data_IF_212561958578
#
_entry.id   IF_212561958578
#
_cell.length_a   1.000
_cell.length_b   1.000
_cell.length_c   1.000
_cell.angle_alpha   90.00
_cell.angle_beta   90.00
_cell.angle_gamma   90.00
#
_symmetry.space_group_name_H-M   'P 1'
#
loop_
_entity.id
_entity.type
_entity.pdbx_description
1 polymer ?
#
# COMPACT_ATOMS: atom_id res chain seq x y z
N UNK A 1 -3.89 -39.47 4.28
CA UNK A 1 -4.46 -37.98 3.28
C UNK A 1 -5.25 -37.64 4.52
N UNK A 2 -4.39 -37.15 5.22
CA UNK A 2 -4.63 -35.77 6.42
C UNK A 2 -4.72 -34.35 5.43
N UNK A 3 -5.75 -33.26 5.84
CA UNK A 3 -5.25 -32.36 5.48
C UNK A 3 -4.01 -31.63 5.91
N UNK A 4 -4.29 -30.70 4.75
CA UNK A 4 -2.73 -29.75 5.15
C UNK A 4 -3.47 -28.83 6.26
N UNK A 5 -2.53 -28.18 7.02
CA UNK A 5 -2.41 -26.91 8.27
C UNK A 5 -2.20 -25.30 7.49
N UNK A 6 -2.94 -25.05 6.92
CA UNK A 6 -2.57 -23.24 7.22
C UNK A 6 -2.91 -22.62 7.88
N UNK A 7 -1.36 -21.63 8.32
CA UNK A 7 -1.42 -20.76 9.15
C UNK A 7 -1.21 -19.45 8.14
N UNK A 8 -1.57 -18.63 9.56
CA UNK A 8 -1.62 -16.88 9.17
C UNK A 8 -0.93 -16.23 8.33
N UNK A 9 -0.40 -15.73 7.62
CA UNK A 9 0.68 -15.34 7.46
C UNK A 9 0.04 -13.27 7.61
N UNK A 10 1.33 -12.83 7.45
CA UNK A 10 1.59 -11.35 7.53
C UNK A 10 2.47 -10.92 6.60
N UNK A 11 2.60 -9.81 6.26
CA UNK A 11 3.68 -8.88 5.64
C UNK A 11 3.20 -7.35 6.11
N UNK A 12 4.27 -6.42 6.04
CA UNK A 12 4.01 -4.74 5.62
C UNK A 12 4.58 -4.12 4.42
N UNK A 13 4.24 -3.29 4.50
CA UNK A 13 4.57 -2.18 3.29
C UNK A 13 4.56 -0.89 4.25
N UNK A 14 5.27 0.14 3.95
CA UNK A 14 5.37 1.62 4.16
C UNK A 14 4.64 2.24 3.14
N UNK A 15 4.05 3.53 3.12
CA UNK A 15 3.59 4.10 1.96
C UNK A 15 4.75 4.97 1.59
N UNK A 16 4.89 5.61 0.38
CA UNK A 16 5.92 6.75 -0.14
C UNK A 16 5.89 7.72 0.65
N UNK A 17 6.67 8.21 0.47
CA UNK A 17 6.96 9.90 1.30
C UNK A 17 6.69 10.63 -0.20
N UNK A 18 5.64 10.90 -0.65
CA UNK A 18 5.28 12.07 -1.53
C UNK A 18 5.84 11.69 -3.00
N UNK A 19 5.90 10.65 -3.80
CA UNK A 19 5.75 10.62 -5.52
C UNK A 19 5.18 9.07 -5.52
N UNK A 20 4.17 9.50 -6.21
CA UNK A 20 2.93 8.73 -7.05
C UNK A 20 3.19 7.87 -7.62
N UNK A 21 4.59 8.07 -7.91
CA UNK A 21 5.38 6.98 -8.92
C UNK A 21 6.33 5.77 -8.74
N UNK A 22 6.52 5.88 -7.19
CA UNK A 22 7.45 4.89 -6.54
C UNK A 22 6.72 3.21 -5.85
N UNK A 23 6.22 2.70 -6.76
CA UNK A 23 5.40 1.40 -6.21
C UNK A 23 6.56 0.74 -4.85
N UNK A 24 5.64 0.47 -3.85
CA UNK A 24 6.36 -0.36 -3.11
C UNK A 24 6.06 -1.61 -2.73
N UNK A 25 6.42 -2.83 -3.21
CA UNK A 25 6.10 -4.33 -3.42
C UNK A 25 6.66 -4.76 -1.98
N UNK A 26 5.69 -5.83 -1.86
CA UNK A 26 6.35 -6.68 -1.08
C UNK A 26 6.13 -8.03 -1.35
N UNK A 27 6.98 -8.75 -0.85
CA UNK A 27 6.58 -10.42 -1.49
C UNK A 27 7.41 -11.42 -0.89
N UNK A 28 6.38 -12.17 -0.50
CA UNK A 28 6.84 -13.86 0.32
C UNK A 28 6.42 -14.94 -0.41
N UNK A 29 6.19 -15.99 0.96
CA UNK A 29 5.24 -17.63 0.63
C UNK A 29 4.94 -17.48 1.88
N UNK A 30 3.08 -18.23 0.83
CA UNK A 30 2.10 -18.10 1.75
C UNK A 30 2.44 -19.62 2.73
N UNK A 31 3.11 -20.61 1.77
CA UNK A 31 3.03 -21.99 2.64
C UNK A 31 4.02 -22.96 2.88
N UNK A 32 5.60 -20.90 3.45
CA UNK A 32 6.39 -21.26 4.05
C UNK A 32 6.17 -21.56 5.80
N UNK A 33 5.15 -21.70 6.12
CA UNK A 33 4.59 -22.18 7.76
C UNK A 33 3.39 -22.65 7.59
N UNK A 34 3.10 -23.62 6.49
CA UNK A 34 2.32 -24.34 6.62
C UNK A 34 2.64 -25.64 6.36
N UNK A 35 1.91 -26.75 6.99
CA UNK A 35 2.05 -27.73 7.36
C UNK A 35 1.46 -29.02 6.67
N UNK A 36 1.83 -30.32 6.52
CA UNK A 36 1.04 -31.43 5.99
C UNK A 36 1.70 -32.75 6.58
N UNK A 37 0.79 -33.47 7.33
CA UNK A 37 1.64 -34.69 8.20
C UNK A 37 1.88 -35.76 7.13
N UNK A 38 1.32 -35.74 6.12
CA UNK A 38 1.72 -36.80 4.89
C UNK A 38 2.40 -36.85 4.44
N UNK A 39 3.83 -37.68 4.83
CA UNK A 39 5.41 -37.15 4.30
C UNK A 39 5.38 -37.56 2.65
N UNK A 40 5.77 -36.76 1.98
CA UNK A 40 6.12 -36.73 0.39
C UNK A 40 5.04 -36.09 -0.33
N UNK A 41 4.08 -35.40 0.20
CA UNK A 41 2.89 -34.75 -0.46
C UNK A 41 3.61 -33.18 -0.88
N UNK A 42 2.76 -32.52 -1.96
CA UNK A 42 2.90 -31.37 -2.51
C UNK A 42 1.79 -30.60 -1.94
N UNK A 43 1.82 -29.74 -1.44
CA UNK A 43 1.10 -28.60 -1.14
C UNK A 43 0.99 -27.41 -2.29
N UNK A 44 -0.29 -26.65 -2.57
CA UNK A 44 -0.39 -25.95 -3.30
C UNK A 44 -1.80 -24.76 -2.88
N UNK A 45 -1.97 -23.51 -3.45
CA UNK A 45 -2.67 -22.74 -3.23
C UNK A 45 -3.41 -22.73 -4.35
N UNK A 46 -4.94 -23.45 -4.05
CA UNK A 46 -5.89 -23.69 -4.93
C UNK A 46 -6.89 -22.93 -4.62
N UNK A 47 -7.09 -21.86 -3.92
CA UNK A 47 -8.42 -20.80 -4.25
C UNK A 47 -7.65 -19.66 -3.72
N UNK A 48 -7.78 -18.56 -4.01
CA UNK A 48 -7.70 -17.13 -3.52
C UNK A 48 -8.90 -16.47 -3.46
N UNK A 49 -9.36 -16.14 -2.27
CA UNK A 49 -10.85 -15.06 -1.86
C UNK A 49 -12.05 -16.15 -2.25
N UNK A 50 -11.59 -17.44 -2.21
CA UNK A 50 -12.64 -18.70 -2.17
C UNK A 50 -13.04 -19.10 -4.16
N UNK A 51 -11.79 -18.34 -4.54
CA UNK A 51 -12.13 -18.23 -6.47
C UNK A 51 -10.38 -19.43 -7.08
N UNK A 52 -10.84 -20.55 -7.41
CA UNK A 52 -9.29 -20.99 -8.07
C UNK A 52 -8.93 -19.53 -9.19
N UNK A 53 -10.15 -19.57 -9.37
CA UNK A 53 -9.74 -18.24 -10.85
C UNK A 53 -8.86 -17.16 -10.66
N UNK A 54 -8.91 -17.16 -9.25
CA UNK A 54 -7.49 -16.02 -8.70
C UNK A 54 -6.39 -16.06 -8.56
N UNK A 55 -6.55 -17.70 -8.76
CA UNK A 55 -4.85 -18.19 -8.42
C UNK A 55 -4.11 -17.34 -9.95
N UNK A 56 -2.70 -17.15 -9.43
CA UNK A 56 -1.88 -16.43 -10.49
C UNK A 56 -2.50 -15.52 -11.10
N UNK A 57 -3.43 -14.75 -10.75
CA UNK A 57 -4.16 -13.53 -11.39
C UNK A 57 -3.62 -12.20 -10.26
N UNK A 58 -3.95 -11.43 -10.88
CA UNK A 58 -4.23 -9.90 -10.09
C UNK A 58 -5.31 -9.89 -9.35
N UNK A 59 -5.52 -9.88 -8.00
CA UNK A 59 -6.62 -9.46 -7.24
C UNK A 59 -6.37 -8.01 -6.62
N UNK A 60 -7.33 -7.17 -6.87
CA UNK A 60 -7.19 -5.52 -6.51
C UNK A 60 -7.49 -5.39 -5.00
N UNK A 61 -7.29 -5.54 -4.24
CA UNK A 61 -7.36 -4.93 -2.72
C UNK A 61 -7.90 -3.73 -2.44
N UNK A 62 -8.25 -3.10 -1.20
CA UNK A 62 -8.46 -2.02 -0.81
C UNK A 62 -7.47 -0.82 -1.30
N UNK A 63 -6.43 -1.43 -0.54
CA UNK A 63 -5.46 -0.37 -0.59
C UNK A 63 -4.45 -0.90 -2.05
N UNK A 64 -4.39 -1.97 -2.61
CA UNK A 64 -3.58 -2.25 -3.71
C UNK A 64 -3.75 -3.54 -4.12
N UNK A 65 -2.97 -4.12 -4.92
CA UNK A 65 -2.97 -5.06 -5.60
C UNK A 65 -2.15 -6.99 -5.33
N UNK A 66 -3.18 -7.91 -4.77
CA UNK A 66 -2.46 -8.93 -4.75
C UNK A 66 -1.86 -9.96 -6.26
N UNK A 67 -0.58 -9.96 -6.01
CA UNK A 67 -0.80 -11.45 -7.57
C UNK A 67 -0.19 -12.96 -6.10
N UNK A 68 -0.87 -13.76 -6.50
CA UNK A 68 -0.43 -14.63 -5.16
C UNK A 68 -0.77 -16.39 -6.68
N UNK A 69 0.20 -16.83 -6.78
CA UNK A 69 0.38 -18.40 -7.25
C UNK A 69 0.96 -19.31 -6.72
N UNK A 70 0.18 -20.64 -7.47
CA UNK A 70 -0.11 -21.88 -6.75
C UNK A 70 1.04 -22.24 -5.72
N UNK A 71 2.18 -21.88 -6.15
CA UNK A 71 3.33 -22.50 -5.67
C UNK A 71 3.48 -21.73 -3.95
N UNK A 72 2.55 -20.62 -3.43
CA UNK A 72 2.27 -20.32 -2.42
C UNK A 72 2.89 -18.65 -2.67
N UNK A 73 3.71 -18.84 -3.34
CA UNK A 73 4.73 -17.36 -3.36
C UNK A 73 3.89 -16.42 -4.48
N UNK A 74 4.17 -14.95 -3.82
CA UNK A 74 3.14 -13.55 -3.89
C UNK A 74 4.14 -12.12 -4.14
N UNK A 75 3.15 -11.51 -4.60
CA UNK A 75 3.57 -10.39 -4.85
C UNK A 75 2.74 -9.18 -4.46
N UNK A 76 2.56 -8.37 -3.36
CA UNK A 76 1.41 -7.01 -3.50
C UNK A 76 2.65 -5.47 -3.69
N UNK A 77 1.66 -5.08 -4.51
CA UNK A 77 1.87 -3.99 -4.79
C UNK A 77 0.73 -3.03 -4.49
N UNK A 78 1.58 -2.30 -3.53
CA UNK A 78 0.39 -0.63 -2.95
C UNK A 78 0.18 0.12 -4.03
N UNK A 79 -0.88 0.66 -3.91
CA UNK A 79 -1.78 1.91 -4.77
C UNK A 79 -1.12 3.52 -4.07
N UNK A 80 0.01 3.72 -4.02
CA UNK A 80 0.12 4.69 -3.45
C UNK A 80 -0.58 6.11 -4.23
N UNK A 81 -1.05 5.88 -5.62
CA UNK A 81 -1.91 6.33 -6.36
C UNK A 81 -3.83 6.96 -5.66
N UNK A 82 -3.44 6.02 -4.51
CA UNK A 82 -4.89 6.05 -4.24
C UNK A 82 -4.85 7.41 -2.52
N UNK A 83 -6.27 8.09 -2.71
CA UNK A 83 -5.94 8.97 -1.70
C UNK A 83 -6.16 8.70 -0.28
N UNK A 84 -6.86 7.85 -0.03
CA UNK A 84 -6.72 6.86 1.74
C UNK A 84 -5.33 6.51 1.82
N UNK A 85 -4.12 6.17 0.47
CA UNK A 85 -3.17 5.96 1.25
C UNK A 85 -2.43 6.81 1.46
N UNK A 86 -2.57 7.93 0.22
CA UNK A 86 -1.62 9.34 0.53
C UNK A 86 -2.36 10.35 1.77
N UNK A 87 -3.68 9.89 2.92
CA UNK A 87 -3.94 10.61 3.65
C UNK A 87 -3.21 9.85 5.13
N UNK A 88 -2.52 8.69 5.08
CA UNK A 88 -2.15 8.22 6.22
C UNK A 88 -1.08 8.59 6.78
N UNK A 89 -1.04 9.97 7.96
CA UNK A 89 -0.03 10.37 8.40
C UNK A 89 0.40 9.32 9.32
N UNK A 90 2.28 9.89 9.37
CA UNK A 90 2.92 9.27 9.83
C UNK A 90 2.77 7.73 11.35
N UNK A 91 2.85 6.74 11.03
CA UNK A 91 2.46 5.78 11.88
C UNK A 91 1.30 5.55 11.75
N UNK A 92 -0.01 5.91 10.90
CA UNK A 92 -1.19 5.35 11.04
C UNK A 92 -0.74 4.25 10.18
N UNK A 93 -1.71 3.26 10.28
CA UNK A 93 -1.73 2.21 9.84
C UNK A 93 -3.16 1.84 9.16
N UNK A 94 -3.34 1.01 8.23
CA UNK A 94 -4.62 -0.09 7.59
C UNK A 94 -4.16 -1.19 7.08
N UNK A 95 -5.27 -2.03 6.77
CA UNK A 95 -4.63 -3.20 6.38
C UNK A 95 -5.63 -3.87 5.19
N UNK A 96 -5.00 -4.74 4.25
CA UNK A 96 -5.36 -5.81 3.61
C UNK A 96 -5.28 -6.90 3.63
N UNK A 97 -6.46 -7.51 3.76
CA UNK A 97 -6.94 -9.40 3.97
C UNK A 97 -7.43 -10.02 3.09
N UNK A 98 -6.36 -10.97 1.97
CA UNK A 98 -6.71 -11.97 1.32
C UNK A 98 -6.81 -13.12 2.26
N UNK A 99 -8.12 -14.19 1.84
CA UNK A 99 -7.91 -15.76 2.02
C UNK A 99 -7.23 -16.40 1.74
N UNK A 100 -6.64 -17.53 1.23
CA UNK A 100 -6.22 -18.46 0.56
C UNK A 100 -6.80 -20.04 0.78
N UNK A 101 -6.61 -20.85 -0.28
CA UNK A 101 -6.58 -22.15 0.41
C UNK A 101 -5.89 -23.04 0.14
N UNK A 102 -5.09 -23.83 1.01
CA UNK A 102 -3.82 -24.68 0.55
C UNK A 102 -4.69 -25.88 0.98
N UNK A 103 -4.20 -26.56 -0.20
CA UNK A 103 -4.70 -28.21 -0.97
C UNK A 103 -3.16 -28.92 -0.97
N UNK A 104 -3.94 -30.35 -0.64
CA UNK A 104 -2.51 -31.23 -0.71
C UNK A 104 -2.99 -32.85 -2.12
N UNK A 105 -3.95 -31.94 -3.00
CA UNK A 105 -4.15 -32.40 -4.26
C UNK A 105 -4.53 -33.64 -4.08
N UNK A 106 -4.90 -34.18 -2.94
CA UNK A 106 -5.28 -35.13 -3.03
C UNK A 106 -6.94 -35.30 -1.94
N UNK A 107 -7.16 -34.31 -2.26
CA UNK A 107 -8.26 -34.39 -1.54
C UNK A 107 -8.94 -33.46 -0.14
N UNK A 108 -7.56 -33.41 0.95
CA UNK A 108 -7.61 -32.11 2.10
C UNK A 108 -7.42 -30.96 1.36
N UNK A 109 -7.65 -30.09 1.78
CA UNK A 109 -7.71 -28.27 2.14
C UNK A 109 -7.73 -27.68 3.73
N UNK A 110 -7.20 -26.81 4.09
CA UNK A 110 -7.43 -25.56 4.62
C UNK A 110 -6.98 -24.11 4.41
N UNK A 111 -7.70 -23.29 5.24
CA UNK A 111 -7.61 -21.70 4.39
C UNK A 111 -7.14 -21.11 5.77
N UNK A 112 -6.07 -20.28 5.74
CA UNK A 112 -5.80 -19.27 5.95
C UNK A 112 -6.11 -17.64 5.17
N UNK A 113 -5.52 -16.48 5.89
CA UNK A 113 -5.37 -15.38 5.31
C UNK A 113 -3.68 -14.90 5.92
N UNK A 114 -3.65 -14.12 4.62
CA UNK A 114 -2.62 -13.28 4.16
C UNK A 114 -2.82 -11.75 4.94
N UNK A 115 -1.86 -11.59 5.35
CA UNK A 115 -2.37 -10.31 6.02
C UNK A 115 -1.81 -8.89 5.63
N UNK A 116 -1.61 -7.64 5.03
CA UNK A 116 -1.19 -6.81 4.31
C UNK A 116 -0.93 -5.71 5.46
N UNK A 117 -0.59 -5.47 6.15
CA UNK A 117 -0.22 -4.13 6.98
C UNK A 117 0.30 -2.57 6.42
N UNK A 118 -0.45 -1.73 5.93
CA UNK A 118 0.47 -0.65 5.13
C UNK A 118 0.46 0.54 6.38
N UNK A 119 1.52 0.80 6.81
CA UNK A 119 2.30 1.88 7.25
C UNK A 119 2.13 3.34 6.85
N UNK A 120 1.26 4.49 6.92
CA UNK A 120 1.65 5.94 6.81
C UNK A 120 2.70 6.50 6.71
N UNK A 121 3.31 7.60 5.80
CA UNK A 121 4.37 8.16 5.98
C UNK A 121 4.08 9.83 6.37
N UNK A 122 4.93 10.64 6.70
CA UNK A 122 4.80 12.05 6.36
C UNK A 122 5.12 12.56 5.07
N UNK A 123 4.19 12.88 4.35
CA UNK A 123 4.23 13.63 2.72
C UNK A 123 5.08 14.81 3.01
N UNK A 124 5.40 15.39 2.04
CA UNK A 124 6.11 16.66 2.10
C UNK A 124 4.62 17.47 1.68
N UNK A 125 5.07 19.05 2.26
CA UNK A 125 3.67 20.04 1.61
C UNK A 125 4.31 20.24 0.13
N UNK A 126 3.21 20.28 -0.32
CA UNK A 126 3.19 20.83 -2.32
C UNK A 126 3.10 22.34 -2.26
N UNK A 127 4.40 22.65 -2.40
CA UNK A 127 4.60 23.82 -2.72
C UNK A 127 3.73 24.57 -3.98
N UNK A 128 2.68 25.44 -3.80
CA UNK A 128 2.31 26.09 -4.68
C UNK A 128 2.68 27.56 -5.51
N UNK A 129 3.39 27.52 -6.19
CA UNK A 129 4.22 29.07 -6.35
C UNK A 129 3.18 29.94 -6.35
N UNK A 130 3.48 31.11 -5.93
CA UNK A 130 3.08 31.92 -6.09
C UNK A 130 2.97 33.11 -7.22
N UNK A 131 2.27 33.31 -7.67
CA UNK A 131 2.29 33.97 -9.12
C UNK A 131 1.67 35.49 -8.36
N UNK A 132 3.37 36.44 -7.77
CA UNK A 132 3.01 37.62 -7.65
C UNK A 132 3.40 37.98 -9.08
N UNK A 133 2.59 38.71 -9.64
CA UNK A 133 2.56 39.43 -10.89
C UNK A 133 3.68 40.95 -10.49
N UNK A 134 5.01 40.82 -10.73
CA UNK A 134 5.33 42.26 -10.67
C UNK A 134 5.28 43.01 -11.40
N UNK A 135 4.61 44.02 -11.59
CA UNK A 135 4.71 45.28 -12.59
C UNK A 135 5.73 45.89 -12.13
N UNK A 136 7.01 46.04 -12.88
CA UNK A 136 7.72 46.47 -12.80
C UNK A 136 8.00 47.81 -12.63
N UNK A 137 7.88 48.50 -11.91
CA UNK A 137 7.58 50.05 -11.71
C UNK A 137 8.94 50.91 -12.46
N UNK A 138 8.29 51.02 -13.47
CA UNK A 138 9.42 52.75 -13.85
C UNK A 138 8.79 53.86 -13.64
N UNK A 139 10.32 54.23 -12.79
CA UNK A 139 10.45 55.18 -12.14
C UNK A 139 10.05 55.99 -10.79
N UNK A 140 10.97 56.76 -10.09
CA UNK A 140 10.86 57.40 -8.84
C UNK A 140 10.26 57.15 -7.73
N UNK A 141 11.03 57.51 -7.23
CA UNK A 141 10.63 58.46 -5.70
C UNK A 141 9.24 57.78 -4.71
N UNK A 142 9.07 56.95 -4.00
CA UNK A 142 8.71 56.87 -2.79
C UNK A 142 7.71 56.15 -2.89
N UNK A 143 7.58 54.82 -2.55
CA UNK A 143 6.48 53.51 -1.84
C UNK A 143 6.47 53.00 -0.30
N UNK A 144 5.68 53.13 0.73
CA UNK A 144 6.14 53.28 1.59
C UNK A 144 5.14 51.34 1.34
N UNK A 145 4.64 50.78 0.96
CA UNK A 145 4.37 49.70 0.66
C UNK A 145 5.20 48.36 0.62
N UNK A 146 5.26 47.74 2.08
CA UNK A 146 6.29 46.31 2.11
C UNK A 146 5.32 45.39 1.44
N UNK A 147 5.46 44.44 0.50
CA UNK A 147 5.30 43.24 -0.14
C UNK A 147 4.62 42.72 1.16
N UNK A 148 3.52 42.62 1.31
CA UNK A 148 3.27 41.36 2.57
C UNK A 148 2.60 40.38 1.36
N UNK A 149 3.29 39.18 1.42
CA UNK A 149 3.31 37.73 0.82
C UNK A 149 3.98 37.18 1.87
N UNK A 150 2.96 36.18 2.33
CA UNK A 150 3.56 34.53 3.13
C UNK A 150 3.58 33.83 1.99
N UNK A 151 4.58 33.22 2.01
CA UNK A 151 5.26 32.58 0.59
C UNK A 151 4.94 31.05 1.32
N UNK A 152 3.84 30.87 2.68
CA UNK A 152 3.69 29.89 2.87
C UNK A 152 2.48 29.09 3.38
N UNK A 153 1.59 30.31 2.76
CA UNK A 153 -0.08 30.52 3.03
C UNK A 153 -1.16 29.34 2.21
N UNK A 154 -0.25 28.70 0.96
CA UNK A 154 -0.85 28.37 -0.10
C UNK A 154 -0.26 26.78 -0.54
N UNK A 155 0.83 26.74 0.92
CA UNK A 155 1.48 25.36 1.00
C UNK A 155 -0.14 24.07 1.70
N UNK A 156 0.07 23.06 1.15
CA UNK A 156 -0.84 21.97 1.23
C UNK A 156 -0.37 20.95 1.46
N UNK A 157 -0.42 20.02 3.05
CA UNK A 157 -0.08 18.85 3.24
C UNK A 157 -1.18 18.06 3.05
N UNK A 158 -0.91 16.79 2.51
CA UNK A 158 -2.09 15.96 2.22
C UNK A 158 -2.46 14.88 3.68
N UNK A 159 -1.58 15.15 4.31
CA UNK A 159 -1.13 14.36 5.28
C UNK A 159 -2.77 14.39 6.55
N UNK A 160 -3.26 13.61 7.05
CA UNK A 160 -4.62 13.75 8.00
C UNK A 160 -4.17 14.36 9.13
N UNK A 161 -4.27 15.47 9.39
CA UNK A 161 -3.99 16.12 11.06
C UNK A 161 -2.77 17.29 10.76
N UNK A 162 -1.88 17.68 9.66
CA UNK A 162 -1.29 18.69 9.51
C UNK A 162 -1.93 19.64 9.90
N UNK A 163 -0.80 20.61 10.67
CA UNK A 163 -1.24 22.34 10.88
C UNK A 163 -0.12 23.37 10.62
N UNK A 164 -0.40 23.67 9.22
CA UNK A 164 0.82 24.91 8.48
C UNK A 164 0.98 25.89 9.46
N UNK A 165 2.03 25.46 10.21
CA UNK A 165 2.80 27.02 11.14
C UNK A 165 3.72 27.47 10.98
#
# INVERSE_FOLDING_TARGET
NDAPVAVADAAAVKEDTNTLADPNPVSGNVLSNDTDVDNGDTHSVSAVNGSAGNVGNDLVGTYGTLHLNSDGSYSYTLDNGLASVQQLAEGATVTDVFSYTNSDNHGGSSSANLTITITGTNDAPVAVADAAAVKEDTNTLADPNPVSGNVLSNDTDVDNGDTHS
#
